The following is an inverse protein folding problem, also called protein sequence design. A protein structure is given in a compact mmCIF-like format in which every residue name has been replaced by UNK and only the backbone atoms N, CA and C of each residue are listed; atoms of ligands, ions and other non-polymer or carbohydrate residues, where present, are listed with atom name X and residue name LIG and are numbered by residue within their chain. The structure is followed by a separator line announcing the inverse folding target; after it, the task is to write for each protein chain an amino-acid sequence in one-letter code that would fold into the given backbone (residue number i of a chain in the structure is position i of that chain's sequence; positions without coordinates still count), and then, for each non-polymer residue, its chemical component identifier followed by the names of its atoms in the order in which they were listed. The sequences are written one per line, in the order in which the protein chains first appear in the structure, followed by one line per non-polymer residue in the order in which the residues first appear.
data_IF_030758037006
#
_entry.id   IF_030758037006
#
_cell.length_a   1.000
_cell.length_b   1.000
_cell.length_c   1.000
_cell.angle_alpha   90.00
_cell.angle_beta   90.00
_cell.angle_gamma   90.00
#
_symmetry.space_group_name_H-M   'P 1'
#
loop_
_entity.id
_entity.type
_entity.pdbx_description
1 polymer ?
#
# COMPACT_ATOMS: atom_id res chain seq x y z
N UNK A 1 15.56 0.72 -8.43
CA UNK A 1 14.78 0.09 -7.66
C UNK A 1 13.32 0.20 -8.25
N UNK A 2 12.56 -1.15 -8.76
CA UNK A 2 11.70 -1.04 -9.33
C UNK A 2 10.58 -0.17 -8.07
N UNK A 3 9.34 0.25 -9.13
CA UNK A 3 7.86 0.93 -9.10
C UNK A 3 7.06 0.08 -9.39
N UNK A 4 5.92 0.16 -8.53
CA UNK A 4 4.26 -0.26 -9.03
C UNK A 4 3.90 1.19 -8.59
N UNK A 5 2.94 1.38 -9.87
CA UNK A 5 2.51 2.90 -9.61
C UNK A 5 1.00 2.30 -10.51
N UNK A 6 -0.28 2.86 -9.60
CA UNK A 6 -1.44 3.17 -10.52
C UNK A 6 -1.58 4.17 -10.57
N UNK A 7 -2.17 4.69 -11.74
CA UNK A 7 -2.52 6.24 -11.64
C UNK A 7 -4.43 6.07 -12.80
N UNK A 8 -5.00 7.39 -12.67
CA UNK A 8 -6.38 7.62 -13.02
C UNK A 8 -5.88 8.73 -14.11
N UNK A 9 -6.26 8.62 -15.30
CA UNK A 9 -5.63 9.03 -16.65
C UNK A 9 -7.75 9.72 -16.97
N UNK A 10 -7.72 10.37 -18.16
CA UNK A 10 -8.62 10.99 -18.26
C UNK A 10 -9.03 9.88 -19.47
N UNK A 11 -10.47 10.04 -19.87
CA UNK A 11 -10.52 9.13 -21.43
C UNK A 11 -10.42 9.68 -22.65
N UNK A 12 -8.96 10.70 -22.57
CA UNK A 12 -9.29 11.43 -24.45
C UNK A 12 -7.44 11.35 -24.56
N UNK A 13 -7.46 11.44 -25.79
CA UNK A 13 -6.65 11.16 -26.51
C UNK A 13 -5.03 11.75 -25.92
N UNK A 14 -3.84 11.54 -25.95
CA UNK A 14 -2.72 11.91 -25.20
C UNK A 14 -2.72 11.66 -24.30
N UNK A 15 -3.81 11.17 -22.93
CA UNK A 15 -3.51 11.12 -22.00
C UNK A 15 -2.44 10.02 -21.50
N UNK A 16 -2.32 8.80 -21.91
CA UNK A 16 -1.22 7.96 -21.65
C UNK A 16 -0.20 8.66 -21.89
N UNK A 17 0.25 9.12 -22.78
CA UNK A 17 1.86 10.20 -23.30
C UNK A 17 2.09 11.46 -22.18
N UNK A 18 1.31 12.03 -21.78
CA UNK A 18 1.12 12.77 -20.65
C UNK A 18 1.26 12.50 -19.31
N UNK A 19 0.96 11.07 -19.22
CA UNK A 19 1.14 10.43 -17.95
C UNK A 19 2.93 9.95 -17.97
N UNK A 20 3.17 9.43 -18.90
CA UNK A 20 4.55 8.40 -19.34
C UNK A 20 5.80 10.01 -19.18
N UNK A 21 5.26 10.93 -19.61
CA UNK A 21 6.03 12.13 -19.77
C UNK A 21 7.30 12.44 -18.52
N UNK A 22 6.24 12.30 -17.41
CA UNK A 22 7.15 12.77 -16.53
C UNK A 22 8.21 11.93 -15.60
N UNK A 23 7.77 10.59 -16.18
CA UNK A 23 8.12 9.53 -15.68
C UNK A 23 9.61 9.44 -16.42
N UNK A 24 9.34 9.05 -18.02
CA UNK A 24 10.78 9.66 -18.88
C UNK A 24 11.85 10.66 -18.68
N UNK A 25 11.20 11.51 -18.45
CA UNK A 25 11.78 13.61 -17.95
C UNK A 25 13.05 13.19 -16.74
N UNK A 26 11.99 12.49 -15.97
CA UNK A 26 13.51 12.16 -14.62
C UNK A 26 14.12 10.81 -14.78
N UNK A 27 14.03 9.89 -16.13
CA UNK A 27 14.82 9.00 -16.18
C UNK A 27 14.45 7.97 -15.85
N UNK A 28 12.78 7.71 -15.51
CA UNK A 28 12.35 6.06 -15.48
C UNK A 28 12.19 5.40 -16.30
N UNK A 29 12.43 4.52 -16.23
CA UNK A 29 13.27 3.23 -17.30
C UNK A 29 11.28 2.05 -16.98
N UNK A 30 10.74 2.43 -18.09
CA UNK A 30 9.15 1.78 -18.34
C UNK A 30 9.56 0.30 -18.25
N UNK A 31 9.29 -0.94 -17.42
CA UNK A 31 8.92 -2.19 -17.97
C UNK A 31 7.73 -2.64 -18.32
N UNK A 32 6.76 -2.25 -18.30
CA UNK A 32 5.01 -2.92 -18.20
C UNK A 32 4.07 -1.66 -17.97
N UNK A 33 3.42 -1.77 -19.09
CA UNK A 33 2.01 -1.00 -18.46
C UNK A 33 1.17 -1.55 -19.03
N UNK A 34 0.09 -1.32 -18.53
CA UNK A 34 -1.16 -2.09 -18.29
C UNK A 34 -2.52 -1.15 -18.24
N UNK A 35 -3.43 -0.92 -19.18
CA UNK A 35 -4.76 -0.79 -19.01
C UNK A 35 -5.74 -1.32 -19.55
N UNK A 36 -6.78 -1.25 -18.77
CA UNK A 36 -8.00 -1.87 -18.98
C UNK A 36 -9.02 -0.82 -19.46
N UNK A 37 -9.69 -0.61 -20.52
CA UNK A 37 -10.71 0.35 -21.13
C UNK A 37 -11.39 0.57 -20.50
N UNK A 38 -12.15 -1.01 -20.16
CA UNK A 38 -13.72 -1.33 -20.13
C UNK A 38 -13.63 -1.12 -18.06
N UNK A 39 -12.59 -0.83 -17.91
CA UNK A 39 -12.62 -1.36 -16.32
C UNK A 39 -12.63 0.85 -15.56
N UNK A 40 -13.59 1.61 -15.74
CA UNK A 40 -13.76 2.70 -15.50
C UNK A 40 -13.54 2.73 -13.97
N UNK A 41 -13.13 3.37 -13.06
CA UNK A 41 -12.94 4.05 -11.62
C UNK A 41 -14.34 4.80 -11.83
N UNK A 42 -14.56 4.80 -10.39
CA UNK A 42 -16.42 5.64 -9.53
C UNK A 42 -16.48 6.47 -10.30
N UNK A 43 -15.01 7.64 -10.75
CA UNK A 43 -14.84 8.62 -11.62
C UNK A 43 -14.79 8.98 -12.79
N UNK A 44 -14.94 8.11 -14.01
CA UNK A 44 -15.14 7.90 -14.69
C UNK A 44 -13.44 7.62 -15.40
N UNK A 45 -12.83 7.69 -15.05
CA UNK A 45 -11.22 7.95 -15.28
C UNK A 45 -10.68 6.14 -15.20
N UNK A 46 -10.28 5.98 -16.64
CA UNK A 46 -9.11 4.82 -16.92
C UNK A 46 -7.90 4.96 -15.71
N UNK A 47 -7.87 3.33 -15.12
CA UNK A 47 -7.14 3.05 -14.42
C UNK A 47 -5.71 2.79 -15.34
N UNK A 48 -4.45 3.16 -15.15
CA UNK A 48 -3.28 2.84 -15.87
C UNK A 48 -2.47 2.30 -14.81
N UNK A 49 -2.04 0.88 -14.96
CA UNK A 49 -0.54 0.14 -13.86
C UNK A 49 0.77 0.81 -15.01
N UNK A 50 1.57 1.06 -13.87
CA UNK A 50 2.86 1.14 -14.35
C UNK A 50 4.19 0.57 -13.56
N UNK A 51 5.08 -0.16 -14.28
CA UNK A 51 5.91 -0.78 -13.67
C UNK A 51 7.02 -0.03 -14.46
N UNK A 52 7.91 0.06 -13.61
CA UNK A 52 9.14 1.12 -13.81
C UNK A 52 10.29 0.87 -12.93
N UNK A 53 11.46 1.58 -13.67
CA UNK A 53 12.59 1.60 -12.66
C UNK A 53 13.02 3.09 -12.48
N UNK A 54 13.12 3.51 -11.51
CA UNK A 54 14.12 4.65 -11.31
C UNK A 54 15.78 4.31 -10.47
N UNK A 55 16.67 5.15 -10.42
CA UNK A 55 17.62 5.30 -9.90
C UNK A 55 17.97 5.12 -8.16
N UNK A 56 16.95 6.16 -7.76
CA UNK A 56 16.57 7.01 -6.17
C UNK A 56 15.40 7.25 -6.00
N UNK A 57 15.33 7.34 -4.15
CA UNK A 57 13.97 7.82 -4.37
C UNK A 57 13.74 9.23 -4.52
N UNK A 58 14.99 9.63 -3.87
CA UNK A 58 14.45 11.06 -4.62
C UNK A 58 14.14 11.60 -5.79
N UNK A 59 14.56 10.64 -6.83
CA UNK A 59 14.18 10.54 -8.38
C UNK A 59 12.64 10.20 -8.68
N UNK A 60 11.86 9.19 -7.17
CA UNK A 60 10.52 8.78 -7.61
C UNK A 60 9.66 10.08 -6.50
N UNK A 61 10.11 10.87 -6.03
CA UNK A 61 9.76 11.93 -5.80
C UNK A 61 9.38 13.30 -6.68
N UNK A 62 10.09 13.67 -7.42
CA UNK A 62 10.30 14.05 -8.60
C UNK A 62 9.21 14.09 -9.26
N UNK A 63 9.51 12.70 -9.90
CA UNK A 63 8.17 12.17 -11.08
C UNK A 63 7.00 12.17 -10.12
N UNK A 64 6.50 12.17 -9.15
CA UNK A 64 5.22 12.48 -8.40
C UNK A 64 5.07 13.83 -8.32
N UNK A 65 5.67 14.37 -8.05
CA UNK A 65 5.85 16.16 -8.05
C UNK A 65 5.51 16.63 -9.93
N UNK A 66 5.81 15.99 -10.59
CA UNK A 66 5.55 16.61 -11.65
C UNK A 66 4.10 15.87 -12.32
N UNK A 67 4.21 14.62 -11.92
CA UNK A 67 2.37 13.76 -12.04
C UNK A 67 1.82 14.85 -11.47
N UNK A 68 1.46 15.30 -10.47
CA UNK A 68 0.54 15.80 -9.31
C UNK A 68 0.58 17.54 -10.19
N UNK A 69 1.84 17.92 -11.14
CA UNK A 69 1.60 18.98 -11.77
C UNK A 69 0.90 19.21 -12.91
N UNK A 70 1.13 17.70 -13.32
CA UNK A 70 0.31 17.27 -14.97
C UNK A 70 -1.14 16.72 -14.34
N UNK A 71 -1.49 17.29 -13.20
CA UNK A 71 -3.11 16.84 -12.70
C UNK A 71 -3.34 15.17 -13.15
N UNK A 72 -2.37 14.51 -12.86
CA UNK A 72 -2.36 13.42 -12.52
C UNK A 72 -2.45 12.77 -11.67
N UNK A 73 -3.47 11.87 -11.87
CA UNK A 73 -4.28 10.98 -9.87
C UNK A 73 -3.27 10.02 -9.78
N UNK A 74 -1.99 9.72 -9.04
CA UNK A 74 -1.94 8.49 -8.33
C UNK A 74 -2.83 7.89 -7.28
N UNK A 75 -3.49 7.37 -7.44
CA UNK A 75 -3.81 6.27 -6.54
C UNK A 75 -3.38 5.59 -6.24
N UNK A 76 -2.54 4.48 -6.54
CA UNK A 76 -1.67 3.36 -5.71
C UNK A 76 -0.19 4.09 -5.99
N UNK A 77 1.00 3.75 -5.33
CA UNK A 77 2.11 3.60 -5.45
C UNK A 77 2.73 2.52 -4.68
N UNK A 78 2.70 0.97 -5.21
CA UNK A 78 3.48 -0.53 -4.72
C UNK A 78 4.44 -0.05 -3.78
N UNK A 79 4.70 -1.06 -2.94
CA UNK A 79 6.04 -0.93 -2.10
C UNK A 79 6.80 -2.38 -2.77
N UNK A 80 8.27 -1.57 -2.14
CA UNK A 80 9.32 -2.22 -3.37
C UNK A 80 9.57 -3.50 -3.67
N UNK A 81 10.39 -3.80 -5.02
CA UNK A 81 10.49 -5.23 -4.88
C UNK A 81 11.87 -5.64 -3.93
N UNK A 82 11.18 -7.06 -3.53
CA UNK A 82 11.82 -7.24 -2.15
C UNK A 82 11.08 -7.66 -0.79
N UNK A 83 9.94 -6.72 -0.72
CA UNK A 83 9.06 -6.89 0.43
C UNK A 83 8.05 -7.75 0.57
N UNK A 84 8.32 -8.23 2.05
CA UNK A 84 7.69 -9.74 2.29
C UNK A 84 6.20 -8.96 2.89
N UNK A 85 5.02 -9.48 2.15
CA UNK A 85 3.84 -9.38 2.78
C UNK A 85 3.09 -10.11 3.74
N UNK A 86 2.95 -10.04 4.86
CA UNK A 86 2.11 -10.86 5.68
C UNK A 86 0.51 -10.34 6.04
N UNK A 87 -0.03 -10.79 5.98
CA UNK A 87 -1.85 -10.66 6.48
C UNK A 87 -1.77 -11.10 7.15
N UNK A 88 -2.75 -10.55 8.18
CA UNK A 88 -3.23 -11.03 9.94
C UNK A 88 -4.56 -10.74 9.73
N UNK A 89 -5.08 -11.11 10.82
CA UNK A 89 -6.50 -10.83 11.20
C UNK A 89 -6.52 -10.66 12.52
N UNK A 90 -7.53 -9.77 13.02
CA UNK A 90 -7.24 -8.73 14.33
C UNK A 90 -8.87 -9.16 14.71
N UNK A 91 -9.25 -9.99 15.64
CA UNK A 91 -10.73 -10.00 16.36
C UNK A 91 -10.89 -9.74 17.87
N UNK A 92 -11.79 -8.93 18.04
CA UNK A 92 -11.90 -8.65 19.16
C UNK A 92 -13.01 -6.83 19.55
N UNK A 93 -12.55 -6.08 20.41
CA UNK A 93 -13.48 -4.64 20.40
C UNK A 93 -12.08 -3.49 19.56
N UNK A 94 -11.58 -4.12 18.22
CA UNK A 94 -10.60 -3.25 17.49
C UNK A 94 -10.87 -1.57 17.48
N UNK A 95 -11.94 -1.16 17.35
CA UNK A 95 -12.83 0.29 17.80
C UNK A 95 -12.76 0.67 18.88
N UNK A 96 -12.62 0.28 20.13
CA UNK A 96 -12.87 0.79 21.28
C UNK A 96 -11.22 0.75 21.75
N UNK A 97 -10.02 -0.35 20.92
CA UNK A 97 -8.80 -0.20 21.47
C UNK A 97 -8.05 0.69 21.05
N UNK A 98 -8.54 1.36 20.11
CA UNK A 98 -7.44 2.69 19.20
C UNK A 98 -6.50 1.76 18.25
N UNK A 99 -7.20 1.81 17.15
CA UNK A 99 -6.55 1.00 16.11
C UNK A 99 -5.34 1.66 15.42
N UNK A 100 -5.23 3.43 15.47
CA UNK A 100 -4.43 4.29 15.07
C UNK A 100 -3.40 3.69 16.41
N UNK A 101 -2.68 3.63 17.38
CA UNK A 101 -2.00 3.55 18.21
C UNK A 101 -1.70 1.90 17.86
N UNK A 102 -1.95 1.38 16.75
CA UNK A 102 -1.38 -0.10 16.85
C UNK A 102 -0.72 0.18 15.19
N UNK A 103 -1.23 0.89 14.48
CA UNK A 103 -0.56 1.43 13.09
C UNK A 103 0.80 1.72 13.57
N UNK A 104 0.38 3.14 14.49
CA UNK A 104 1.62 3.86 14.40
C UNK A 104 2.78 3.40 15.16
N UNK A 105 2.56 2.19 15.91
CA UNK A 105 3.77 1.42 15.95
C UNK A 105 4.64 0.32 15.66
N UNK A 106 3.46 0.00 14.95
CA UNK A 106 4.07 -1.49 13.45
C UNK A 106 4.98 -0.30 12.64
N UNK A 107 4.32 0.94 12.47
CA UNK A 107 4.90 1.90 11.17
C UNK A 107 6.45 2.88 11.63
N UNK A 108 6.46 2.78 12.93
CA UNK A 108 7.97 3.35 13.66
C UNK A 108 8.90 2.08 13.31
N UNK A 109 8.66 0.90 13.51
CA UNK A 109 9.69 0.46 13.15
C UNK A 109 10.12 0.44 12.01
N UNK A 110 11.68 0.98 11.45
CA UNK A 110 12.59 1.13 10.40
C UNK A 110 12.25 -0.11 9.11
N UNK A 111 11.15 0.44 8.09
CA UNK A 111 11.24 -0.42 7.08
C UNK A 111 10.08 -1.73 7.16
N UNK A 112 9.39 -1.60 8.06
CA UNK A 112 7.53 -1.83 8.15
C UNK A 112 6.84 -1.22 8.11
N UNK A 113 5.60 -1.34 7.09
CA UNK A 113 4.96 -0.09 6.97
C UNK A 113 3.26 -1.35 6.86
N UNK A 114 2.17 -0.49 7.45
CA UNK A 114 0.72 -1.21 7.09
C UNK A 114 0.61 -0.61 5.79
N UNK A 115 0.77 -1.66 4.86
CA UNK A 115 0.05 -1.12 3.59
C UNK A 115 -1.55 -1.46 3.53
N UNK A 116 -2.07 -2.33 4.00
CA UNK A 116 -3.56 -2.40 3.95
C UNK A 116 -4.36 -2.84 5.26
N UNK A 117 -5.90 -1.90 5.44
CA UNK A 117 -6.51 -2.14 6.54
C UNK A 117 -7.62 -2.49 5.99
N UNK A 118 -8.22 -3.44 6.56
CA UNK A 118 -10.06 -3.83 6.46
C UNK A 118 -10.83 -4.07 7.57
N UNK A 119 -11.84 -2.83 7.98
CA UNK A 119 -11.79 -3.51 9.15
C UNK A 119 -13.69 -3.68 9.07
N UNK A 120 -13.95 -4.41 9.71
CA UNK A 120 -15.51 -4.91 9.71
C UNK A 120 -15.86 -4.42 11.13
N UNK A 121 -16.73 -3.25 11.09
CA UNK A 121 -17.43 -3.27 12.35
C UNK A 121 -19.06 -4.19 12.76
N UNK A 122 -18.88 -4.54 13.79
CA UNK A 122 -20.09 -5.95 14.54
C UNK A 122 -21.02 -4.34 14.69
N UNK A 123 -22.39 -5.03 14.80
CA UNK A 123 -23.39 -4.12 15.39
C UNK A 123 -23.30 -3.42 16.85
N UNK A 124 -23.52 -2.32 17.45
CA UNK A 124 -22.97 -1.87 18.14
C UNK A 124 -22.86 -2.51 19.50
N UNK A 125 -21.77 -2.69 20.33
CA UNK A 125 -21.01 -3.62 21.17
C UNK A 125 -20.52 -5.15 21.31
N UNK A 126 -21.07 -5.56 19.46
CA UNK A 126 -20.46 -6.76 19.26
C UNK A 126 -18.62 -6.11 19.03
N UNK A 127 -17.97 -7.36 18.84
CA UNK A 127 -17.00 -7.81 18.06
C UNK A 127 -16.37 -7.34 16.98
N UNK A 128 -15.61 -6.52 16.55
CA UNK A 128 -15.22 -6.07 15.15
C UNK A 128 -13.76 -6.93 15.00
N UNK A 129 -13.81 -7.42 13.41
CA UNK A 129 -12.21 -7.98 12.74
C UNK A 129 -11.62 -7.01 12.22
N UNK A 130 -10.67 -6.79 11.99
CA UNK A 130 -9.79 -6.67 10.94
C UNK A 130 -8.51 -7.12 10.52
N UNK A 131 -8.44 -7.26 8.47
CA UNK A 131 -7.52 -7.61 8.20
C UNK A 131 -6.56 -6.36 7.60
N UNK A 132 -5.24 -6.92 8.02
CA UNK A 132 -3.99 -6.06 8.00
C UNK A 132 -3.30 -6.83 6.87
N UNK A 133 -2.37 -5.86 5.79
CA UNK A 133 -1.41 -6.22 5.45
C UNK A 133 -0.05 -5.51 6.09
N UNK A 134 0.58 -6.09 6.65
CA UNK A 134 2.08 -5.75 6.65
C UNK A 134 3.16 -6.22 6.00
N UNK A 135 3.83 -4.98 5.21
CA UNK A 135 5.14 -4.62 4.65
C UNK A 135 5.99 -4.62 4.93
N UNK A 136 7.46 -5.45 4.84
CA UNK A 136 8.71 -5.49 5.67
C UNK A 136 9.66 -5.64 4.00
N UNK A 137 11.01 -4.56 4.76
CA UNK A 137 11.67 -5.25 3.72
C UNK A 137 12.24 -6.39 3.90
N UNK A 138 12.21 -7.02 5.04
CA UNK A 138 12.87 -8.81 4.76
C UNK A 138 12.36 -9.16 5.99
N UNK A 139 12.50 -10.52 5.68
CA UNK A 139 11.82 -11.83 6.70
C UNK A 139 12.00 -11.54 8.10
N UNK A 140 13.35 -10.78 8.86
CA UNK A 140 13.64 -10.63 10.07
C UNK A 140 12.66 -9.77 10.83
N UNK A 141 12.65 -8.40 10.07
CA UNK A 141 11.26 -7.33 9.75
C UNK A 141 9.85 -7.88 9.97
N UNK A 142 9.80 -8.52 9.11
CA UNK A 142 8.30 -9.04 8.67
C UNK A 142 8.15 -9.64 10.47
N UNK A 143 9.21 -10.78 11.05
CA UNK A 143 8.39 -11.74 12.71
C UNK A 143 8.98 -10.47 13.57
N UNK A 144 9.77 -9.87 13.27
CA UNK A 144 9.75 -8.72 14.43
C UNK A 144 8.30 -7.54 14.46
N UNK A 145 7.72 -7.17 13.11
CA UNK A 145 6.23 -6.96 13.43
C UNK A 145 5.09 -7.57 13.38
N UNK A 146 5.05 -9.00 13.57
CA UNK A 146 4.28 -9.59 13.77
C UNK A 146 4.57 -9.75 15.17
N UNK A 147 5.51 -10.61 16.26
CA UNK A 147 6.23 -10.21 17.76
C UNK A 147 5.61 -9.16 18.47
N UNK A 148 5.56 -7.91 17.31
CA UNK A 148 5.10 -6.67 18.15
C UNK A 148 3.78 -6.80 18.35
N UNK A 149 3.09 -7.26 17.23
CA UNK A 149 1.40 -6.43 16.71
C UNK A 149 1.15 -7.59 18.05
N UNK A 150 1.49 -8.96 18.10
CA UNK A 150 0.76 -9.86 19.13
C UNK A 150 1.12 -9.70 20.63
N UNK A 151 2.04 -9.09 21.35
CA UNK A 151 2.65 -8.15 22.51
C UNK A 151 1.01 -7.23 22.41
N UNK A 152 0.72 -6.34 21.01
CA UNK A 152 0.21 -5.39 21.37
C UNK A 152 -1.86 -5.84 21.42
N UNK A 153 -1.67 -7.21 20.51
CA UNK A 153 -3.17 -7.39 20.74
C UNK A 153 -3.44 -7.83 22.25
N UNK A 154 -2.45 -8.89 22.69
CA UNK A 154 -2.36 -9.53 24.26
C UNK A 154 -2.72 -8.26 25.48
N UNK A 155 -1.83 -7.39 25.18
CA UNK A 155 -2.39 -6.08 26.20
C UNK A 155 -4.14 -5.41 25.62
N UNK A 156 -4.56 -5.43 24.47
CA UNK A 156 -5.69 -4.87 23.92
C UNK A 156 -6.53 -6.29 24.15
N UNK A 157 -6.59 -7.38 24.60
CA UNK A 157 -7.53 -8.18 24.33
C UNK A 157 -7.69 -8.72 23.34
N UNK A 158 -6.56 -8.95 22.73
CA UNK A 158 -7.37 -9.22 20.88
C UNK A 158 -6.66 -10.37 20.43
N UNK A 159 -7.70 -11.01 19.68
CA UNK A 159 -6.74 -12.27 18.95
C UNK A 159 -6.51 -11.89 17.89
N UNK A 160 -5.22 -12.50 17.64
CA UNK A 160 -3.97 -12.44 16.77
C UNK A 160 -4.32 -13.77 16.24
N UNK A 161 -4.61 -13.71 14.60
CA UNK A 161 -4.50 -14.96 13.75
C UNK A 161 -3.59 -14.45 12.72
N UNK A 162 -2.55 -15.32 12.57
CA UNK A 162 -1.51 -15.08 11.83
C UNK A 162 -1.37 -16.56 10.84
N UNK A 163 -0.98 -16.46 9.32
CA UNK A 163 -1.09 -17.19 8.20
C UNK A 163 -0.10 -18.57 8.42
N UNK A 164 -0.53 -19.67 8.38
CA UNK A 164 -0.20 -21.08 8.54
C UNK A 164 1.72 -20.95 7.91
N UNK A 165 1.45 -19.79 6.74
CA UNK A 165 2.38 -20.52 6.43
C UNK A 165 4.11 -19.19 6.52
N UNK A 166 3.97 -18.39 8.10
CA UNK A 166 5.11 -17.56 8.85
C UNK A 166 5.90 -18.39 9.33
N UNK A 167 6.31 -19.49 9.54
CA UNK A 167 7.62 -20.25 10.34
C UNK A 167 8.45 -21.13 9.52
#
# INVERSE_FOLDING_TARGET
MLVKMVMELEDVPGQLLKGLEPIARYGGNIKSIMHQRERKTPLGRLPVMLIFEVRDQATLKRILAALKEAGIRVTQLGEREGEILTTVLLVGHIVHTDIRHTIDQLNAIKGVTVSELNLAVGSMGRESSARMTIAANDRELAQLAISRLQTIAEKKGLLLVTSVEAI
#
